data_IF_561797704413
#
_entry.id   IF_561797704413
#
_cell.length_a   1.000
_cell.length_b   1.000
_cell.length_c   1.000
_cell.angle_alpha   90.00
_cell.angle_beta   90.00
_cell.angle_gamma   90.00
#
_symmetry.space_group_name_H-M   'P 1'
#
loop_
_entity.id
_entity.type
_entity.pdbx_description
1 polymer ?
#
# COMPACT_ATOMS: atom_id res chain seq x y z
N UNK A 1 -55.33 16.36 54.07
CA UNK A 1 -55.10 15.42 53.93
C UNK A 1 -54.28 16.41 52.66
N UNK A 2 -52.83 16.11 52.76
CA UNK A 2 -52.14 16.81 51.80
C UNK A 2 -51.56 15.44 51.05
N UNK A 3 -52.09 15.57 49.82
CA UNK A 3 -51.66 14.75 48.59
C UNK A 3 -50.55 15.57 48.01
N UNK A 4 -49.46 14.76 48.65
CA UNK A 4 -47.88 15.10 48.05
C UNK A 4 -48.52 13.90 47.02
N UNK A 5 -48.68 14.33 45.46
CA UNK A 5 -48.19 13.93 44.39
C UNK A 5 -46.80 13.88 44.31
N UNK A 6 -46.21 12.37 44.58
CA UNK A 6 -44.81 12.06 43.81
C UNK A 6 -45.07 12.32 42.00
N UNK A 7 -44.60 13.76 41.52
CA UNK A 7 -44.48 13.50 40.08
C UNK A 7 -43.48 13.24 40.04
N UNK A 8 -42.90 12.24 39.51
CA UNK A 8 -41.83 11.41 39.29
C UNK A 8 -41.00 11.88 38.09
N UNK A 9 -39.96 12.89 38.64
CA UNK A 9 -39.33 14.02 37.57
C UNK A 9 -39.23 12.95 36.20
N UNK A 10 -39.39 13.79 35.53
CA UNK A 10 -39.09 12.66 34.20
C UNK A 10 -37.96 12.33 33.23
N UNK A 11 -37.63 11.76 33.34
CA UNK A 11 -36.17 11.08 32.55
C UNK A 11 -35.33 12.15 32.41
N UNK A 12 -34.38 12.94 32.88
CA UNK A 12 -33.41 13.30 32.27
C UNK A 12 -32.81 13.30 30.87
N UNK A 13 -33.29 13.74 29.69
CA UNK A 13 -33.01 13.45 28.23
C UNK A 13 -31.69 13.67 28.56
N UNK A 14 -30.93 12.28 28.07
CA UNK A 14 -29.26 12.22 27.80
C UNK A 14 -29.06 12.25 26.08
N UNK A 15 -27.95 12.88 25.83
CA UNK A 15 -27.53 13.61 24.61
C UNK A 15 -25.93 13.52 24.42
N UNK A 16 -25.86 12.73 23.60
CA UNK A 16 -24.06 12.89 22.89
C UNK A 16 -24.03 12.73 21.75
N UNK A 17 -22.36 13.17 21.66
CA UNK A 17 -21.95 13.11 19.94
C UNK A 17 -21.10 11.80 19.87
N UNK A 18 -21.23 11.45 18.14
CA UNK A 18 -20.31 10.90 17.53
C UNK A 18 -19.28 11.28 16.82
N UNK A 19 -17.87 11.40 17.55
CA UNK A 19 -16.48 11.98 16.86
C UNK A 19 -15.71 11.28 15.91
N UNK A 20 -15.47 11.59 14.87
CA UNK A 20 -14.98 10.51 13.80
C UNK A 20 -15.42 9.85 12.74
N UNK A 21 -17.01 9.83 12.75
CA UNK A 21 -17.70 9.45 11.72
C UNK A 21 -17.42 10.58 10.38
N UNK A 22 -17.01 9.60 9.18
CA UNK A 22 -16.43 10.09 8.09
C UNK A 22 -17.65 10.18 7.14
N UNK A 23 -19.07 9.91 7.07
CA UNK A 23 -20.07 9.96 6.68
C UNK A 23 -21.10 9.91 7.47
N UNK A 24 -22.62 10.68 7.42
CA UNK A 24 -23.91 10.34 8.02
C UNK A 24 -24.99 9.57 7.08
N UNK A 25 -25.20 9.14 6.71
CA UNK A 25 -26.42 8.36 5.99
C UNK A 25 -27.85 8.18 7.01
N UNK A 26 -29.03 9.02 7.02
CA UNK A 26 -30.45 8.57 7.52
C UNK A 26 -30.27 8.68 8.57
N UNK A 27 -28.91 9.37 9.06
CA UNK A 27 -28.85 9.10 10.89
C UNK A 27 -28.12 8.22 11.66
N UNK A 28 -26.97 7.20 10.81
CA UNK A 28 -26.28 6.20 10.70
C UNK A 28 -25.23 6.55 10.62
N UNK A 29 -23.95 6.57 11.22
CA UNK A 29 -22.68 6.49 10.63
C UNK A 29 -22.02 5.47 9.98
N UNK A 30 -21.69 5.58 8.94
CA UNK A 30 -21.18 4.73 7.70
C UNK A 30 -19.85 5.07 7.43
N UNK A 31 -18.88 3.47 7.60
CA UNK A 31 -17.91 3.46 7.37
C UNK A 31 -16.93 2.45 7.16
N UNK A 32 -16.07 2.11 5.95
CA UNK A 32 -15.16 1.10 6.67
C UNK A 32 -14.53 0.49 7.55
N UNK A 33 -14.69 -0.76 8.27
CA UNK A 33 -13.67 -1.66 9.15
C UNK A 33 -12.11 -1.08 8.89
N UNK A 34 -11.36 -0.88 10.03
CA UNK A 34 -11.61 -0.68 11.39
C UNK A 34 -12.11 1.00 11.78
N UNK A 35 -13.28 1.05 11.86
CA UNK A 35 -13.79 2.22 12.33
C UNK A 35 -13.33 2.37 13.78
N UNK A 36 -12.87 3.36 14.13
CA UNK A 36 -12.44 4.42 15.29
C UNK A 36 -13.49 5.55 15.67
N UNK A 37 -14.42 5.15 16.43
CA UNK A 37 -15.40 6.59 16.96
C UNK A 37 -14.85 6.81 18.58
N UNK A 38 -15.02 8.36 18.87
CA UNK A 38 -15.15 8.39 20.22
C UNK A 38 -16.96 9.26 20.62
N UNK A 39 -16.96 9.26 21.60
CA UNK A 39 -18.63 8.94 21.99
C UNK A 39 -18.19 10.44 23.32
N UNK A 40 -18.97 11.05 23.50
CA UNK A 40 -19.16 12.11 24.12
C UNK A 40 -20.64 12.43 24.79
N UNK A 41 -20.58 12.36 26.26
CA UNK A 41 -21.75 12.48 26.46
C UNK A 41 -21.83 14.34 26.83
N UNK A 42 -23.01 14.72 26.19
CA UNK A 42 -22.73 16.46 25.91
C UNK A 42 -24.15 17.03 26.97
N UNK A 43 -25.04 16.47 27.73
CA UNK A 43 -26.12 16.46 28.11
C UNK A 43 -26.21 17.66 29.60
N UNK A 44 -26.55 18.93 29.82
CA UNK A 44 -26.76 19.68 30.55
C UNK A 44 -27.79 19.07 31.80
N UNK A 45 -27.01 19.21 32.96
CA UNK A 45 -27.71 19.04 34.31
C UNK A 45 -27.54 17.77 34.91
N UNK A 46 -26.87 16.95 34.06
CA UNK A 46 -26.44 15.53 34.59
C UNK A 46 -25.25 15.64 34.91
N UNK A 47 -24.03 15.01 36.68
CA UNK A 47 -23.22 15.19 37.18
C UNK A 47 -22.63 13.62 36.77
N UNK A 48 -23.34 12.89 36.36
CA UNK A 48 -23.06 11.23 36.63
C UNK A 48 -22.15 10.82 35.62
N UNK A 49 -21.97 9.28 35.75
CA UNK A 49 -20.90 8.57 34.37
C UNK A 49 -22.23 8.17 33.62
N UNK A 50 -21.35 7.37 32.32
CA UNK A 50 -22.20 7.06 31.47
C UNK A 50 -21.60 5.50 31.25
N UNK A 51 -22.36 4.72 31.30
CA UNK A 51 -22.11 2.98 30.74
C UNK A 51 -22.59 3.54 29.40
N UNK A 52 -21.81 2.60 28.15
CA UNK A 52 -21.85 2.39 26.80
C UNK A 52 -22.01 1.20 26.84
N UNK A 53 -22.61 0.98 25.64
CA UNK A 53 -23.31 -0.30 25.11
C UNK A 53 -22.81 -0.12 23.40
N UNK A 54 -21.72 -0.69 22.67
CA UNK A 54 -21.25 -0.42 21.55
C UNK A 54 -21.94 -1.36 20.71
N UNK A 55 -23.25 -2.15 20.49
CA UNK A 55 -23.51 -3.23 20.56
C UNK A 55 -23.00 -4.34 19.54
N UNK A 56 -21.97 -4.60 20.07
CA UNK A 56 -20.85 -5.42 19.44
C UNK A 56 -20.06 -6.53 20.81
N UNK A 57 -21.51 -6.39 22.08
CA UNK A 57 -20.75 -7.13 23.18
C UNK A 57 -19.70 -6.55 23.73
N UNK A 58 -19.36 -4.87 23.48
CA UNK A 58 -18.23 -4.34 24.18
C UNK A 58 -19.15 -3.20 24.79
N UNK A 59 -18.55 -3.03 26.27
CA UNK A 59 -19.39 -1.99 27.17
C UNK A 59 -17.81 -0.78 27.70
N UNK A 60 -17.95 0.27 27.59
CA UNK A 60 -17.14 0.90 28.34
C UNK A 60 -17.94 1.83 29.27
N UNK A 61 -17.23 3.00 30.63
CA UNK A 61 -17.64 3.35 31.14
C UNK A 61 -16.94 5.29 31.51
N UNK A 62 -18.01 5.56 31.17
CA UNK A 62 -16.58 7.56 31.31
C UNK A 62 -17.57 8.17 30.62
N UNK A 63 -17.56 9.62 30.83
CA UNK A 63 -18.22 10.78 29.96
C UNK A 63 -17.78 10.71 28.30
N UNK A 64 -16.51 10.41 28.27
CA UNK A 64 -15.60 10.69 26.76
C UNK A 64 -15.13 9.57 26.80
N UNK A 65 -15.25 8.34 25.69
CA UNK A 65 -14.91 7.15 25.53
C UNK A 65 -14.54 6.78 24.06
N UNK A 66 -13.68 6.07 23.89
CA UNK A 66 -13.18 5.62 22.49
C UNK A 66 -13.22 4.27 22.04
N UNK A 67 -13.72 3.64 21.16
CA UNK A 67 -14.16 2.50 21.01
C UNK A 67 -13.82 2.66 19.30
N UNK A 68 -13.42 1.41 18.88
CA UNK A 68 -12.94 0.78 17.65
C UNK A 68 -13.84 -0.75 17.07
N UNK A 69 -14.58 -0.35 15.95
CA UNK A 69 -15.49 -1.85 14.95
C UNK A 69 -14.58 -2.25 13.89
N UNK A 70 -13.83 -3.36 14.43
CA UNK A 70 -13.13 -3.97 13.62
C UNK A 70 -13.65 -4.73 12.32
N UNK A 71 -15.53 -5.58 12.87
CA UNK A 71 -15.50 -5.89 11.99
C UNK A 71 -17.09 -5.45 10.96
N UNK A 72 -17.76 -5.58 10.21
CA UNK A 72 -18.39 -4.99 9.33
C UNK A 72 -19.67 -5.50 10.18
N UNK A 73 -20.81 -4.52 9.93
CA UNK A 73 -22.15 -4.70 11.22
C UNK A 73 -22.53 -3.76 11.33
N UNK A 74 -24.17 -3.61 11.47
CA UNK A 74 -24.95 -2.77 11.81
C UNK A 74 -24.96 -2.47 13.98
N UNK A 75 -24.32 -1.57 14.38
CA UNK A 75 -24.08 -1.74 15.92
C UNK A 75 -25.21 -0.65 16.32
N UNK A 76 -25.96 -0.79 17.52
CA UNK A 76 -26.84 -0.03 18.14
C UNK A 76 -26.23 0.42 18.91
N UNK A 77 -25.29 1.60 19.27
CA UNK A 77 -24.97 2.08 20.35
C UNK A 77 -25.74 2.98 21.43
N UNK A 78 -25.94 2.11 22.67
CA UNK A 78 -26.54 3.05 23.83
C UNK A 78 -25.67 3.70 24.76
N UNK A 79 -26.45 4.92 25.05
CA UNK A 79 -25.71 5.60 26.31
C UNK A 79 -26.57 5.17 27.64
N UNK A 80 -26.50 5.29 28.87
CA UNK A 80 -26.97 5.53 29.67
C UNK A 80 -26.55 6.01 30.80
N UNK A 81 -26.97 7.73 31.52
CA UNK A 81 -26.35 8.15 31.79
C UNK A 81 -26.86 7.84 33.55
N UNK A 82 -25.68 7.48 34.61
CA UNK A 82 -26.08 7.29 36.05
C UNK A 82 -25.42 8.35 36.54
N UNK A 83 -26.22 9.51 37.18
CA UNK A 83 -26.07 10.27 38.68
C UNK A 83 -25.88 9.72 39.44
N UNK A 84 -25.08 11.15 40.41
CA UNK A 84 -24.23 10.41 41.47
C UNK A 84 -25.45 10.10 42.65
N UNK A 85 -26.23 10.38 42.69
CA UNK A 85 -27.70 9.58 43.81
C UNK A 85 -28.35 8.53 43.39
N UNK A 86 -27.75 7.98 42.10
CA UNK A 86 -28.33 6.65 42.07
C UNK A 86 -29.57 6.62 40.32
N UNK A 87 -29.29 8.13 40.24
CA UNK A 87 -30.26 8.18 39.43
C UNK A 87 -30.34 7.60 37.81
N UNK A 88 -30.99 7.14 37.08
CA UNK A 88 -31.03 6.49 35.57
C UNK A 88 -31.15 7.53 34.74
N UNK A 89 -30.84 8.05 33.64
CA UNK A 89 -31.27 9.24 32.63
C UNK A 89 -31.83 7.85 31.88
N UNK A 90 -32.61 8.81 30.85
CA UNK A 90 -33.27 8.25 29.82
C UNK A 90 -31.78 7.19 28.69
N UNK A 91 -32.38 6.11 28.13
CA UNK A 91 -30.66 5.17 27.03
C UNK A 91 -31.16 6.05 26.04
N UNK A 92 -30.52 6.55 25.06
CA UNK A 92 -30.22 7.42 24.10
C UNK A 92 -29.29 6.29 22.79
N UNK A 93 -29.87 5.95 22.17
CA UNK A 93 -29.47 5.36 20.64
C UNK A 93 -28.40 6.06 19.65
N UNK A 94 -27.46 5.47 18.72
CA UNK A 94 -26.84 5.87 17.66
C UNK A 94 -26.69 4.68 16.92
N UNK A 95 -27.50 4.72 15.60
CA UNK A 95 -26.55 3.54 14.56
C UNK A 95 -25.44 3.98 13.90
N UNK A 96 -24.79 3.03 14.18
CA UNK A 96 -23.18 2.64 13.33
C UNK A 96 -23.21 1.47 12.48
N UNK A 97 -22.90 1.89 10.81
CA UNK A 97 -22.77 0.68 9.70
C UNK A 97 -21.32 0.91 9.36
N UNK A 98 -20.95 -0.48 10.07
CA UNK A 98 -19.34 -0.64 9.76
C UNK A 98 -19.57 -1.63 8.07
N UNK A 99 -19.27 -1.10 7.23
CA UNK A 99 -19.00 -2.11 5.73
C UNK A 99 -17.56 -2.73 5.90
N UNK A 100 -17.28 -3.98 4.81
CA UNK A 100 -16.14 -4.25 4.64
C UNK A 100 -15.24 -3.73 4.23
N UNK A 101 -14.29 -3.47 4.70
CA UNK A 101 -13.37 -2.80 4.03
C UNK A 101 -12.75 -2.86 2.14
N UNK A 102 -12.43 -1.94 1.63
CA UNK A 102 -12.18 -2.63 0.16
C UNK A 102 -10.87 -3.35 -0.29
N UNK A 103 -10.32 -3.59 -1.29
CA UNK A 103 -8.91 -3.77 -1.53
C UNK A 103 -7.97 -2.39 -1.47
N UNK A 104 -6.99 -2.46 -0.47
CA UNK A 104 -6.10 -1.28 -0.27
C UNK A 104 -6.36 -0.82 1.20
N UNK A 105 -7.76 -0.66 1.70
CA UNK A 105 -7.48 0.06 2.60
C UNK A 105 -6.99 -0.74 3.97
N UNK A 106 -7.21 -0.18 5.24
CA UNK A 106 -6.71 -0.65 6.10
C UNK A 106 -6.95 -1.60 7.08
N UNK A 107 -6.79 -2.61 7.55
CA UNK A 107 -7.64 -3.73 8.57
C UNK A 107 -7.06 -4.42 10.02
N UNK A 108 -7.29 -4.67 11.10
CA UNK A 108 -6.91 -5.19 11.61
C UNK A 108 -6.65 -6.78 11.83
N UNK A 109 -7.73 -7.41 11.22
CA UNK A 109 -8.43 -8.56 11.16
C UNK A 109 -8.79 -9.29 9.66
N UNK A 110 -8.95 -10.09 8.99
CA UNK A 110 -9.40 -10.74 7.90
C UNK A 110 -10.85 -10.63 7.79
N UNK A 111 -11.66 -10.32 8.54
CA UNK A 111 -13.42 -10.40 8.79
C UNK A 111 -13.46 -8.88 8.76
N UNK A 112 -12.61 -7.93 8.77
CA UNK A 112 -12.95 -6.25 8.08
C UNK A 112 -12.57 -6.20 6.99
N UNK A 113 -12.38 -7.04 6.18
CA UNK A 113 -12.38 -6.93 4.49
C UNK A 113 -13.08 -7.98 3.79
N UNK A 114 -13.81 -7.06 2.79
CA UNK A 114 -14.98 -7.20 1.72
C UNK A 114 -14.78 -9.18 1.18
N UNK A 115 -13.47 -9.07 1.05
CA UNK A 115 -13.51 -10.62 0.26
C UNK A 115 -12.49 -11.53 0.79
N UNK A 116 -11.67 -11.02 1.93
CA UNK A 116 -10.22 -11.74 1.56
C UNK A 116 -9.33 -11.82 3.33
N UNK A 117 -8.14 -11.76 3.35
CA UNK A 117 -7.31 -12.06 3.77
C UNK A 117 -6.22 -10.41 4.37
N UNK A 118 -6.56 -10.44 5.47
CA UNK A 118 -5.40 -8.64 6.22
C UNK A 118 -4.24 -8.93 6.10
N UNK A 119 -3.25 -8.75 5.19
CA UNK A 119 -2.18 -9.22 4.75
C UNK A 119 -1.60 -8.30 6.52
N UNK A 120 -0.81 -8.95 7.77
CA UNK A 120 0.23 -8.21 8.66
C UNK A 120 -0.92 -7.46 9.58
N UNK A 121 -1.62 -9.28 10.32
CA UNK A 121 -2.47 -9.02 11.10
C UNK A 121 -1.24 -8.95 12.75
N UNK A 122 0.00 -8.23 12.50
CA UNK A 122 0.95 -8.38 13.54
C UNK A 122 1.66 -7.10 13.52
N UNK A 123 2.89 -7.47 14.21
CA UNK A 123 4.36 -6.42 13.94
C UNK A 123 4.43 -6.09 12.16
N UNK A 124 4.07 -5.02 11.73
CA UNK A 124 4.21 -4.83 10.16
C UNK A 124 5.09 -3.63 10.45
N UNK A 125 6.15 -3.32 9.12
CA UNK A 125 6.75 -2.14 8.71
C UNK A 125 5.71 -0.95 9.03
N UNK A 126 6.45 0.69 9.20
CA UNK A 126 5.07 1.19 9.45
C UNK A 126 4.19 1.75 8.27
N UNK A 127 4.60 1.52 6.97
CA UNK A 127 3.68 1.65 6.40
C UNK A 127 2.47 1.02 5.99
N UNK A 128 2.45 -0.35 6.88
CA UNK A 128 1.33 -1.38 6.87
C UNK A 128 1.30 -1.67 8.37
N UNK A 129 1.55 -0.79 9.20
CA UNK A 129 1.30 -0.98 10.90
C UNK A 129 -0.23 -1.42 11.15
N UNK A 130 -1.34 -0.98 10.54
CA UNK A 130 -2.94 -1.30 10.66
C UNK A 130 -3.28 -2.05 9.47
N UNK A 131 -2.46 -3.22 9.02
CA UNK A 131 -2.60 -4.36 8.26
C UNK A 131 -3.12 -3.78 6.80
N UNK A 132 -3.04 -4.73 5.82
CA UNK A 132 -3.64 -4.11 4.63
C UNK A 132 -4.64 -5.22 4.04
N UNK A 133 -6.20 -4.86 4.01
CA UNK A 133 -6.96 -5.81 2.97
C UNK A 133 -6.43 -6.01 1.50
N UNK A 134 -6.16 -7.18 1.05
CA UNK A 134 -5.80 -7.77 -0.31
C UNK A 134 -6.67 -9.12 -1.21
N UNK A 135 -7.43 -8.42 -2.19
CA UNK A 135 -7.77 -9.79 -3.01
C UNK A 135 -7.15 -9.90 -3.96
N UNK A 136 -6.89 -11.91 -4.21
CA UNK A 136 -6.21 -12.18 -4.64
C UNK A 136 -7.33 -12.22 -5.68
N UNK A 137 -6.80 -12.14 -6.85
CA UNK A 137 -7.54 -11.80 -8.02
C UNK A 137 -7.01 -12.96 -9.51
N UNK A 138 -6.42 -13.86 -8.69
CA UNK A 138 -6.04 -15.06 -9.95
C UNK A 138 -7.46 -15.85 -11.04
N UNK A 139 -8.57 -15.42 -9.99
CA UNK A 139 -9.86 -16.13 -10.70
C UNK A 139 -10.70 -15.49 -10.40
N UNK A 140 -10.88 -14.11 -9.88
CA UNK A 140 -11.99 -13.64 -9.63
C UNK A 140 -11.65 -12.37 -9.84
N UNK A 141 -12.77 -11.06 -10.75
CA UNK A 141 -12.70 -9.81 -10.73
C UNK A 141 -12.32 -9.03 -9.80
N UNK A 142 -11.57 -8.04 -9.94
CA UNK A 142 -11.57 -7.15 -8.75
C UNK A 142 -12.88 -6.19 -8.20
N UNK A 143 -13.29 -6.17 -7.56
CA UNK A 143 -14.48 -5.39 -7.21
C UNK A 143 -13.84 -3.89 -6.85
N UNK A 144 -14.95 -2.86 -7.23
CA UNK A 144 -14.99 -1.40 -7.79
C UNK A 144 -14.18 -1.25 -8.45
N UNK A 145 -13.44 0.09 -8.69
CA UNK A 145 -12.55 0.50 -9.76
C UNK A 145 -10.94 -0.22 -9.17
N UNK A 146 -10.81 -0.68 -8.67
CA UNK A 146 -9.26 -1.56 -9.01
C UNK A 146 -8.88 -2.50 -9.46
N UNK A 147 -7.92 -2.72 -9.81
CA UNK A 147 -7.12 -3.29 -11.12
C UNK A 147 -6.45 -4.75 -10.08
N UNK A 148 -6.43 -5.69 -11.39
CA UNK A 148 -5.70 -7.19 -11.01
C UNK A 148 -4.27 -6.48 -11.28
N UNK A 149 -3.54 -6.66 -10.13
CA UNK A 149 -1.74 -6.54 -10.23
C UNK A 149 -1.21 -7.87 -10.05
N UNK A 150 -0.47 -7.78 -11.21
CA UNK A 150 0.91 -9.05 -11.00
C UNK A 150 1.88 -8.64 -10.05
N UNK A 151 1.90 -8.62 -8.80
CA UNK A 151 3.03 -9.16 -8.34
C UNK A 151 3.67 -10.64 -8.15
N UNK A 152 3.34 -11.29 -8.96
CA UNK A 152 4.50 -12.67 -8.85
C UNK A 152 4.91 -12.81 -10.34
N UNK A 153 5.15 -11.96 -10.72
CA UNK A 153 6.63 -11.19 -12.01
C UNK A 153 7.77 -11.92 -11.34
N UNK A 154 8.59 -12.90 -12.24
CA UNK A 154 9.76 -12.83 -11.60
C UNK A 154 9.75 -14.18 -10.62
N UNK A 155 8.97 -14.10 -9.98
CA UNK A 155 8.91 -15.88 -9.03
C UNK A 155 7.77 -15.44 -8.39
N UNK A 156 6.60 -16.25 -7.66
CA UNK A 156 5.79 -16.81 -7.23
C UNK A 156 6.25 -16.37 -5.73
N UNK A 157 4.63 -16.57 -5.07
CA UNK A 157 4.97 -16.15 -3.67
C UNK A 157 5.72 -17.37 -2.26
N UNK A 158 6.13 -16.89 -1.59
CA UNK A 158 7.10 -17.46 -0.36
C UNK A 158 7.27 -16.97 0.69
N UNK A 159 7.94 -17.98 1.38
CA UNK A 159 7.60 -17.51 2.84
C UNK A 159 8.59 -16.05 3.06
N UNK A 160 9.52 -15.78 2.58
CA UNK A 160 10.23 -14.48 2.24
C UNK A 160 9.98 -13.35 2.08
N UNK A 161 8.62 -13.64 0.70
CA UNK A 161 7.71 -12.59 0.03
C UNK A 161 6.70 -13.40 -0.70
N UNK A 162 5.84 -13.15 0.90
CA UNK A 162 4.32 -13.68 0.75
C UNK A 162 3.54 -12.85 -0.37
N UNK A 163 3.89 -11.68 -0.42
CA UNK A 163 3.51 -10.36 -1.38
C UNK A 163 3.17 -10.42 -2.38
N UNK A 164 4.16 -11.58 -3.29
CA UNK A 164 4.27 -12.06 -4.37
C UNK A 164 3.03 -12.73 -5.23
N UNK A 165 1.96 -12.27 -5.21
CA UNK A 165 0.57 -13.12 -5.89
C UNK A 165 -0.07 -11.77 -6.85
N UNK A 166 -0.92 -12.38 -7.17
CA UNK A 166 -1.99 -11.61 -7.99
C UNK A 166 -3.06 -10.73 -7.40
N UNK A 167 -3.00 -9.67 -7.09
CA UNK A 167 -3.63 -9.24 -6.28
C UNK A 167 -4.19 -7.80 -6.73
N UNK A 168 -5.56 -7.49 -5.54
CA UNK A 168 -6.49 -6.34 -6.52
C UNK A 168 -5.62 -5.12 -5.60
N UNK A 169 -5.81 -3.65 -6.45
CA UNK A 169 -4.90 -2.46 -5.71
C UNK A 169 -6.04 -1.74 -6.37
N UNK A 170 -6.31 -0.60 -5.42
CA UNK A 170 -7.00 0.69 -5.87
C UNK A 170 -6.28 1.03 -7.29
N UNK A 171 -7.25 1.46 -8.21
CA UNK A 171 -6.58 2.30 -9.16
C UNK A 171 -6.58 3.71 -9.06
N UNK A 172 -5.32 4.87 -9.47
CA UNK A 172 -5.12 5.95 -8.64
C UNK A 172 -5.17 6.92 -10.71
N UNK A 173 -4.99 8.32 -10.34
CA UNK A 173 -4.13 8.84 -10.97
C UNK A 173 -3.41 9.64 -10.98
N UNK A 174 -3.88 10.15 -9.79
CA UNK A 174 -2.14 11.02 -8.55
C UNK A 174 -2.48 9.98 -6.94
N UNK A 175 -1.25 10.96 -6.49
CA UNK A 175 -1.01 10.90 -5.20
C UNK A 175 -2.07 10.94 -4.16
N UNK A 176 -2.98 11.70 -4.68
CA UNK A 176 -3.89 12.23 -3.52
C UNK A 176 -5.36 11.20 -3.80
N UNK A 177 -5.35 10.46 -4.51
CA UNK A 177 -6.02 9.35 -4.67
C UNK A 177 -5.87 8.39 -3.88
N UNK A 178 -5.07 8.25 -3.55
CA UNK A 178 -4.03 7.22 -2.26
C UNK A 178 -4.26 7.65 -0.79
N UNK A 179 -5.40 7.22 -0.50
CA UNK A 179 -6.01 8.36 1.03
C UNK A 179 -5.01 7.31 2.28
N UNK A 180 -4.72 6.18 1.63
CA UNK A 180 -3.73 6.04 2.60
C UNK A 180 -2.40 6.22 3.02
N UNK A 181 -1.64 6.61 4.24
CA UNK A 181 -0.56 7.26 4.44
C UNK A 181 0.58 6.29 4.41
N UNK A 182 1.82 7.00 3.05
CA UNK A 182 2.53 6.05 2.79
C UNK A 182 2.48 5.46 1.66
N UNK A 183 1.36 5.80 1.16
CA UNK A 183 1.14 4.55 -0.24
C UNK A 183 0.77 6.43 -1.26
N UNK A 184 1.61 5.97 -2.52
CA UNK A 184 1.98 6.89 -3.83
C UNK A 184 0.85 6.36 -5.70
N UNK A 185 1.09 6.92 -5.94
CA UNK A 185 0.03 6.10 -7.37
C UNK A 185 1.31 5.69 -8.04
N UNK A 186 1.90 4.57 -8.37
CA UNK A 186 2.59 4.23 -9.11
C UNK A 186 2.13 3.51 -9.89
N UNK A 187 2.94 3.06 -11.29
CA UNK A 187 3.05 2.30 -12.49
C UNK A 187 3.22 0.28 -11.59
N UNK A 188 2.36 -0.15 -12.05
CA UNK A 188 2.02 -1.79 -11.45
C UNK A 188 2.22 -2.60 -13.09
N UNK A 189 2.39 -3.82 -12.62
CA UNK A 189 2.24 -4.82 -13.96
C UNK A 189 0.57 -5.16 -13.73
N UNK A 190 -0.34 -5.04 -14.66
CA UNK A 190 -1.22 -6.34 -14.88
C UNK A 190 -1.60 -7.31 -15.14
N UNK A 191 -1.94 -8.17 -14.36
CA UNK A 191 -2.44 -9.24 -14.77
C UNK A 191 -2.70 -9.99 -16.19
N UNK A 192 -4.14 -9.36 -16.07
CA UNK A 192 -4.54 -9.63 -18.11
C UNK A 192 -3.66 -8.89 -18.43
N UNK A 193 -3.42 -9.22 -19.84
CA UNK A 193 -2.45 -8.12 -20.47
C UNK A 193 -0.68 -7.86 -19.99
N UNK A 194 -0.31 -7.26 -21.54
CA UNK A 194 1.15 -7.24 -21.20
C UNK A 194 1.45 -6.01 -20.68
N UNK A 195 0.17 -5.40 -19.99
CA UNK A 195 0.37 -3.47 -19.85
C UNK A 195 0.34 -3.06 -18.22
N UNK A 196 0.88 -1.66 -18.21
CA UNK A 196 1.15 -1.18 -16.58
C UNK A 196 -0.09 -0.28 -16.50
N UNK A 197 -0.56 -0.41 -15.06
CA UNK A 197 -1.46 0.83 -15.09
C UNK A 197 -0.75 1.20 -13.44
N UNK A 198 -1.32 2.28 -13.47
CA UNK A 198 -1.40 3.53 -11.72
C UNK A 198 -2.21 3.22 -10.73
N UNK A 199 -1.87 2.37 -9.77
CA UNK A 199 -2.38 1.62 -8.65
C UNK A 199 -1.50 2.25 -7.67
N UNK A 200 -2.67 2.50 -6.41
CA UNK A 200 -2.01 2.49 -5.02
C UNK A 200 -0.98 1.83 -4.44
N UNK A 201 0.83 2.10 -4.57
CA UNK A 201 0.77 1.13 -3.73
C UNK A 201 2.13 2.25 -2.61
N UNK A 202 2.41 0.94 -1.88
CA UNK A 202 3.81 1.35 -0.49
C UNK A 202 5.00 1.39 -1.32
N UNK A 203 5.83 2.14 -0.85
CA UNK A 203 7.47 2.03 -1.26
C UNK A 203 8.10 1.15 -1.95
N UNK A 204 7.43 0.25 -1.27
CA UNK A 204 7.83 -1.40 -1.01
C UNK A 204 6.59 -2.23 -2.10
N UNK A 205 6.66 -3.01 -3.09
CA UNK A 205 8.57 -3.10 -3.90
C UNK A 205 8.99 -2.10 -5.09
N UNK A 206 9.66 -1.67 -5.47
CA UNK A 206 10.50 -0.97 -5.71
C UNK A 206 10.41 -0.70 -7.23
N UNK A 207 9.86 0.37 -7.78
CA UNK A 207 9.84 0.69 -9.21
C UNK A 207 11.23 0.52 -10.18
N UNK A 208 11.10 -0.27 -11.94
CA UNK A 208 12.33 -0.43 -12.89
C UNK A 208 13.28 0.90 -12.52
N UNK A 209 14.63 0.74 -12.19
CA UNK A 209 16.41 1.30 -11.98
C UNK A 209 16.47 1.78 -10.70
N UNK A 210 15.45 1.27 -9.75
CA UNK A 210 15.76 1.52 -7.92
C UNK A 210 16.81 0.24 -8.12
N UNK A 211 17.45 0.52 -6.81
CA UNK A 211 18.55 -0.18 -6.15
C UNK A 211 17.69 -1.70 -5.57
N UNK A 212 18.14 -3.10 -5.86
CA UNK A 212 17.57 -4.32 -5.17
C UNK A 212 18.48 -5.05 -4.55
N UNK A 213 19.45 -4.61 -4.06
CA UNK A 213 20.42 -5.74 -3.76
C UNK A 213 19.83 -6.07 -2.13
N UNK A 214 20.08 -7.00 -1.15
CA UNK A 214 19.91 -7.28 0.20
C UNK A 214 20.78 -6.93 0.67
N UNK A 215 20.90 -7.25 2.31
CA UNK A 215 21.89 -6.80 3.24
C UNK A 215 23.79 -7.11 2.66
N UNK A 216 23.75 -8.42 2.10
CA UNK A 216 24.39 -9.20 2.07
C UNK A 216 24.87 -8.99 0.46
N UNK A 217 24.89 -7.94 -0.38
CA UNK A 217 25.22 -7.30 -1.10
C UNK A 217 24.70 -8.24 -2.70
N UNK A 218 23.43 -9.29 -2.23
CA UNK A 218 23.50 -10.29 -3.40
C UNK A 218 21.79 -9.35 -4.36
N UNK A 219 21.35 -9.66 -5.22
CA UNK A 219 20.10 -9.25 -6.06
C UNK A 219 19.21 -10.25 -5.75
N UNK A 220 18.32 -9.11 -5.01
CA UNK A 220 16.51 -10.18 -4.08
C UNK A 220 16.08 -9.11 -5.31
N UNK A 221 15.14 -10.39 -6.05
CA UNK A 221 14.35 -9.65 -6.79
C UNK A 221 13.07 -9.59 -6.27
N UNK A 222 12.81 -9.48 -5.23
CA UNK A 222 12.01 -9.47 -3.65
C UNK A 222 11.61 -8.28 -3.92
N UNK A 223 12.50 -7.44 -4.08
CA UNK A 223 13.23 -5.86 -4.03
C UNK A 223 12.07 -4.98 -5.38
N UNK A 224 11.59 -6.03 -5.88
CA UNK A 224 11.14 -5.45 -7.40
C UNK A 224 9.97 -5.61 -8.00
N UNK A 225 8.78 -5.04 -7.79
CA UNK A 225 8.20 -4.22 -8.25
C UNK A 225 7.76 -5.14 -9.81
N UNK A 226 8.88 -4.96 -10.71
CA UNK A 226 8.91 -5.67 -11.97
C UNK A 226 9.30 -7.28 -11.99
N UNK A 227 9.72 -7.59 -10.75
CA UNK A 227 9.66 -9.17 -10.48
C UNK A 227 11.37 -10.07 -10.59
N UNK A 228 11.95 -8.82 -11.03
CA UNK A 228 13.86 -9.27 -11.39
C UNK A 228 14.57 -8.32 -10.77
N UNK A 229 15.67 -8.39 -10.17
CA UNK A 229 16.67 -7.81 -9.69
C UNK A 229 17.99 -8.18 -10.63
N UNK A 230 18.18 -7.00 -11.50
CA UNK A 230 19.62 -7.29 -12.24
C UNK A 230 21.03 -7.62 -11.65
N UNK A 231 21.94 -7.52 -11.86
CA UNK A 231 23.10 -7.99 -11.58
C UNK A 231 24.31 -6.67 -11.82
N UNK A 232 23.26 -5.45 -12.20
CA UNK A 232 23.68 -4.34 -12.71
C UNK A 232 24.23 -3.17 -11.64
N UNK A 233 25.27 -2.32 -11.82
CA UNK A 233 25.55 -1.45 -11.04
C UNK A 233 25.63 -1.69 -9.64
N UNK A 234 26.20 -0.80 -8.61
CA UNK A 234 26.81 -1.20 -7.41
C UNK A 234 25.64 -1.41 -6.71
N UNK A 235 24.53 -0.93 -6.23
CA UNK A 235 22.93 -1.01 -5.69
C UNK A 235 22.10 -2.77 -6.20
N UNK A 236 22.50 -2.93 -7.64
CA UNK A 236 21.59 -3.98 -8.11
C UNK A 236 20.66 -3.08 -9.02
N UNK A 237 19.86 -3.47 -10.03
CA UNK A 237 18.86 -2.63 -10.92
C UNK A 237 17.40 -3.26 -11.10
N UNK A 238 17.00 -2.92 -10.43
CA UNK A 238 15.25 -3.72 -10.59
C UNK A 238 14.57 -3.27 -12.20
N UNK A 239 14.22 -4.88 -12.25
CA UNK A 239 13.41 -4.41 -13.70
C UNK A 239 12.55 -5.73 -14.02
N UNK A 240 12.11 -5.11 -14.85
CA UNK A 240 10.64 -6.15 -15.17
C UNK A 240 11.40 -7.48 -16.95
N UNK A 241 10.99 -8.72 -16.99
CA UNK A 241 11.01 -8.99 -18.27
C UNK A 241 10.10 -8.21 -19.48
N UNK A 242 10.54 -8.39 -20.46
CA UNK A 242 9.35 -7.76 -21.86
C UNK A 242 9.28 -8.60 -22.49
N UNK A 243 9.81 -9.76 -22.48
CA UNK A 243 9.41 -10.68 -23.39
C UNK A 243 7.93 -11.12 -24.33
N UNK A 244 7.17 -10.84 -22.85
CA UNK A 244 5.62 -11.12 -22.73
C UNK A 244 4.92 -9.73 -23.16
N UNK A 245 5.92 -8.75 -23.07
CA UNK A 245 4.83 -7.30 -21.69
C UNK A 245 5.68 -6.19 -22.59
N UNK A 246 4.92 -5.27 -22.32
CA UNK A 246 5.37 -3.55 -22.90
C UNK A 246 6.11 -3.26 -21.27
N UNK A 247 6.87 -2.83 -21.41
CA UNK A 247 7.67 -1.76 -20.04
C UNK A 247 6.79 -0.56 -19.57
N UNK A 248 6.59 -0.53 -18.47
CA UNK A 248 6.26 0.91 -18.03
C UNK A 248 6.39 2.09 -18.81
N UNK A 249 5.97 3.09 -18.63
CA UNK A 249 6.04 4.29 -19.01
C UNK A 249 7.37 5.37 -18.21
N UNK A 250 8.20 5.79 -19.28
CA UNK A 250 9.53 6.36 -18.98
C UNK A 250 10.54 5.09 -18.96
N UNK A 251 10.20 3.92 -18.83
CA UNK A 251 11.09 2.82 -19.83
C UNK A 251 11.10 2.22 -20.70
N UNK A 252 12.30 1.48 -21.52
CA UNK A 252 11.70 0.79 -23.04
C UNK A 252 12.62 -0.64 -22.41
N UNK A 253 11.85 -1.70 -23.58
CA UNK A 253 12.15 -2.98 -23.44
C UNK A 253 13.67 -3.17 -24.32
N UNK A 254 14.86 -3.72 -23.84
CA UNK A 254 16.18 -4.12 -24.15
C UNK A 254 16.73 -5.18 -23.97
N UNK A 255 17.23 -5.66 -24.98
CA UNK A 255 18.32 -7.18 -25.15
C UNK A 255 19.41 -5.93 -24.64
N UNK A 256 19.92 -6.97 -23.53
CA UNK A 256 21.23 -6.75 -22.90
C UNK A 256 21.75 -7.54 -23.43
N UNK A 257 23.14 -8.02 -24.08
CA UNK A 257 24.51 -8.14 -24.26
C UNK A 257 24.78 -9.22 -23.22
N UNK A 258 24.75 -10.90 -22.74
CA UNK A 258 25.13 -11.45 -21.11
C UNK A 258 23.75 -12.00 -20.82
N UNK A 259 22.55 -11.19 -20.90
CA UNK A 259 21.21 -11.99 -19.99
C UNK A 259 20.36 -12.54 -21.22
N UNK A 260 20.35 -13.47 -20.65
CA UNK A 260 19.29 -14.59 -21.42
C UNK A 260 17.70 -13.92 -22.04
N UNK A 261 16.99 -13.31 -21.09
CA UNK A 261 15.78 -12.59 -21.28
C UNK A 261 15.84 -11.22 -21.82
N UNK A 262 14.97 -10.56 -22.09
CA UNK A 262 15.16 -9.16 -22.26
C UNK A 262 14.00 -8.55 -21.19
N UNK A 263 14.87 -7.12 -21.29
CA UNK A 263 14.66 -6.59 -20.06
C UNK A 263 14.24 -4.84 -20.44
N UNK A 264 13.43 -4.37 -19.11
CA UNK A 264 13.04 -2.70 -19.34
C UNK A 264 14.11 -1.96 -18.35
N UNK A 265 14.44 -1.33 -19.12
CA UNK A 265 15.54 -0.37 -18.89
C UNK A 265 14.80 1.26 -18.74
N UNK A 266 15.17 1.80 -17.75
CA UNK A 266 14.84 3.20 -17.42
C UNK A 266 15.80 4.07 -18.50
N UNK A 267 14.77 5.25 -19.37
CA UNK A 267 15.46 5.83 -19.78
C UNK A 267 15.92 7.28 -19.23
N UNK A 268 16.78 7.60 -19.24
CA UNK A 268 17.70 8.97 -18.78
C UNK A 268 17.08 10.08 -18.76
N UNK A 269 16.97 10.68 -17.28
CA UNK A 269 16.34 12.09 -17.22
C UNK A 269 17.70 12.77 -16.34
N UNK A 270 17.09 13.90 -15.65
CA UNK A 270 17.90 14.49 -14.52
C UNK A 270 17.79 14.05 -13.43
N UNK A 271 18.83 13.98 -12.92
CA UNK A 271 18.98 13.29 -11.71
C UNK A 271 18.77 11.24 -11.55
N UNK A 272 18.20 10.91 -12.55
CA UNK A 272 17.90 9.57 -13.07
C UNK A 272 19.34 8.67 -13.08
N UNK A 273 19.98 7.21 -12.47
CA UNK A 273 21.07 6.48 -12.80
C UNK A 273 22.43 7.08 -11.95
N UNK A 274 21.99 8.73 -11.81
CA UNK A 274 23.35 9.42 -11.20
C UNK A 274 23.77 8.89 -10.00
N UNK A 275 22.54 7.57 -8.85
CA UNK A 275 23.08 7.65 -7.61
C UNK A 275 24.17 6.47 -7.54
N UNK A 276 24.24 5.80 -8.88
CA UNK A 276 25.21 4.01 -8.55
C UNK A 276 26.24 5.17 -9.67
N UNK A 277 27.62 4.80 -8.75
CA UNK A 277 28.93 4.53 -9.10
C UNK A 277 29.25 3.97 -10.50
N UNK A 278 28.59 2.80 -10.75
CA UNK A 278 28.66 1.82 -12.13
C UNK A 278 27.63 2.14 -12.91
N UNK A 279 26.58 2.82 -12.52
CA UNK A 279 25.53 3.08 -13.61
C UNK A 279 25.47 4.21 -14.39
N UNK A 280 25.03 4.03 -16.13
CA UNK A 280 25.74 5.69 -16.56
C UNK A 280 24.16 5.51 -17.61
N UNK A 281 24.24 7.35 -17.99
CA UNK A 281 23.21 6.96 -18.99
C UNK A 281 24.12 6.61 -20.64
N UNK A 282 23.75 5.60 -20.91
CA UNK A 282 24.25 5.00 -22.38
C UNK A 282 23.07 5.18 -23.53
N UNK A 283 23.98 4.93 -24.51
CA UNK A 283 23.41 4.56 -26.19
C UNK A 283 23.32 3.28 -26.19
N UNK A 284 21.85 3.34 -26.72
CA UNK A 284 22.02 1.71 -27.36
C UNK A 284 23.07 1.14 -28.43
N UNK A 285 24.26 0.67 -27.66
CA UNK A 285 25.01 0.16 -28.94
C UNK A 285 25.18 -1.41 -28.17
N UNK A 286 24.75 -2.30 -29.30
CA UNK A 286 24.84 -3.80 -28.37
C UNK A 286 26.16 -4.20 -28.84
N UNK A 287 27.32 -3.73 -28.30
CA UNK A 287 28.71 -3.77 -28.16
C UNK A 287 29.14 -4.57 -27.17
N UNK A 288 30.07 -5.30 -27.05
CA UNK A 288 30.31 -5.88 -25.24
C UNK A 288 29.03 -6.44 -24.49
N UNK A 289 29.99 -7.02 -23.44
CA UNK A 289 28.84 -7.68 -22.54
C UNK A 289 28.00 -6.65 -21.47
N UNK A 290 27.37 -6.77 -21.47
CA UNK A 290 25.98 -5.37 -20.80
C UNK A 290 25.80 -4.25 -22.05
N UNK A 291 26.48 -3.94 -23.27
CA UNK A 291 25.83 -3.55 -24.04
C UNK A 291 24.16 -3.98 -24.43
N UNK A 292 23.58 -3.09 -25.41
CA UNK A 292 22.23 -3.28 -25.55
C UNK A 292 22.02 -2.71 -26.66
N UNK A 293 20.70 -3.00 -27.14
CA UNK A 293 19.38 -2.90 -28.32
C UNK A 293 18.41 -2.61 -27.61
N UNK A 294 17.97 -1.86 -28.49
CA UNK A 294 16.07 -1.38 -27.91
C UNK A 294 15.13 -2.25 -28.33
N UNK A 295 14.55 -3.11 -28.13
CA UNK A 295 13.74 -4.11 -28.50
C UNK A 295 12.21 -3.03 -28.81
N UNK A 296 11.98 -3.33 -30.14
CA UNK A 296 10.44 -2.45 -30.89
C UNK A 296 11.05 -0.76 -31.35
N UNK A 297 9.91 0.16 -31.74
CA UNK A 297 10.00 1.15 -32.13
C UNK A 297 11.12 1.96 -31.84
N UNK A 298 12.10 2.34 -33.11
CA UNK A 298 13.41 3.40 -32.46
C UNK A 298 12.87 4.62 -31.63
N UNK A 299 13.27 4.88 -30.46
CA UNK A 299 13.25 6.21 -29.55
C UNK A 299 13.64 7.45 -30.03
N UNK A 300 13.89 8.59 -30.46
CA UNK A 300 14.89 9.67 -30.39
C UNK A 300 16.06 8.97 -30.82
N UNK A 301 16.59 10.14 -31.63
CA UNK A 301 18.10 9.64 -31.93
C UNK A 301 18.94 10.72 -30.81
N UNK A 302 19.61 10.01 -30.13
CA UNK A 302 20.31 10.36 -28.73
C UNK A 302 20.10 10.02 -27.42
N UNK A 303 18.35 9.45 -27.74
CA UNK A 303 17.72 8.80 -26.26
C UNK A 303 19.08 7.63 -25.40
N UNK A 304 19.22 7.90 -24.25
CA UNK A 304 20.40 7.25 -23.34
C UNK A 304 19.28 6.48 -22.45
N UNK A 305 19.55 5.18 -21.65
CA UNK A 305 18.91 4.72 -20.95
C UNK A 305 20.28 4.16 -19.67
N UNK A 306 19.46 4.32 -18.45
CA UNK A 306 20.26 3.90 -17.60
C UNK A 306 21.07 1.82 -17.66
N UNK A 307 22.11 2.41 -17.65
CA UNK A 307 22.59 0.95 -18.34
C UNK A 307 24.27 1.09 -17.15
N UNK A 308 24.77 -0.17 -17.50
CA UNK A 308 26.27 -0.68 -16.88
C UNK A 308 27.65 0.71 -17.79
N UNK A 309 27.75 1.06 -16.50
CA UNK A 309 28.86 2.52 -17.00
C UNK A 309 30.23 1.95 -17.91
N UNK A 310 30.62 2.71 -18.99
CA UNK A 310 31.56 2.29 -19.82
C UNK A 310 32.72 2.92 -19.19
N UNK A 311 33.94 1.72 -19.19
CA UNK A 311 35.24 2.51 -18.70
C UNK A 311 36.24 1.59 -19.45
N UNK A 312 37.54 2.53 -19.66
CA UNK A 312 38.41 2.21 -20.16
C UNK A 312 39.95 1.45 -19.06
N UNK A 313 39.42 2.00 -17.35
CA UNK A 313 40.41 1.72 -16.44
C UNK A 313 39.40 1.60 -15.27
N UNK A 314 40.34 0.90 -14.36
CA UNK A 314 39.55 1.13 -12.67
C UNK A 314 39.27 2.19 -12.14
N UNK A 315 39.95 2.96 -12.45
CA UNK A 315 39.61 4.51 -11.81
C UNK A 315 38.15 5.27 -12.32
N UNK A 316 37.82 4.77 -13.63
CA UNK A 316 36.47 5.16 -13.97
C UNK A 316 35.11 4.90 -13.29
N UNK A 317 35.59 3.18 -12.52
CA UNK A 317 34.58 3.08 -12.09
C UNK A 317 34.31 2.73 -10.87
N UNK A 318 34.71 4.43 -9.84
CA UNK A 318 34.19 4.61 -8.30
C UNK A 318 34.90 3.41 -7.59
N UNK A 319 34.57 3.91 -6.11
CA UNK A 319 34.60 3.01 -5.11
C UNK A 319 34.31 1.52 -4.70
N UNK A 320 34.74 0.59 -4.85
CA UNK A 320 34.78 -0.72 -5.06
C UNK A 320 34.46 -0.79 -6.08
N UNK A 321 34.49 -0.55 -7.61
CA UNK A 321 34.20 -0.81 -8.78
C UNK A 321 35.48 -0.91 -9.52
N UNK A 322 35.59 -2.25 -10.57
CA UNK A 322 36.67 -2.74 -11.54
C UNK A 322 36.13 -2.19 -12.57
N UNK A 323 37.34 -2.34 -13.60
CA UNK A 323 36.50 -2.17 -15.14
C UNK A 323 36.91 -3.42 -15.77
N UNK A 324 35.66 -3.82 -16.25
CA UNK A 324 36.10 -5.49 -17.04
C UNK A 324 36.12 -5.31 -18.50
N UNK A 325 37.15 -5.21 -18.61
CA UNK A 325 37.93 -4.99 -20.45
C UNK A 325 37.65 -6.01 -21.13
N UNK A 326 37.86 -7.39 -20.39
CA UNK A 326 37.53 -8.85 -21.05
C UNK A 326 36.22 -8.38 -21.20
N UNK A 327 35.41 -8.11 -20.71
CA UNK A 327 33.94 -8.12 -21.26
C UNK A 327 33.45 -6.76 -21.80
N UNK A 328 34.17 -6.15 -22.52
CA UNK A 328 34.46 -4.89 -23.63
C UNK A 328 34.21 -3.48 -23.03
N UNK A 329 34.12 -3.86 -21.20
CA UNK A 329 35.20 -2.60 -20.46
C UNK A 329 33.99 -1.86 -19.77
N UNK A 330 33.27 -2.60 -19.01
CA UNK A 330 32.27 -1.77 -17.77
C UNK A 330 32.53 -1.94 -16.74
N UNK A 331 31.80 -1.16 -15.78
CA UNK A 331 32.13 -0.88 -14.38
C UNK A 331 31.39 -2.03 -13.98
N UNK A 332 32.01 -2.80 -12.99
CA UNK A 332 31.14 -3.89 -12.18
C UNK A 332 31.67 -3.84 -10.45
N UNK A 333 30.50 -4.16 -9.57
CA UNK A 333 31.38 -4.22 -8.52
C UNK A 333 32.26 -5.65 -8.16
N UNK A 334 33.12 -5.65 -7.07
CA UNK A 334 33.54 -7.17 -6.48
C UNK A 334 33.29 -7.37 -5.25
#
# INVERSE_FOLDING_TARGET
MRDGGDEAAAPESVDFVVQGCPKWVEGACQAEAPLKLTFAVVSAGLTGEADWDFGDNETARGRVVSHVYDKPGSYDVGVTLVGRDGTVGEQKRALVEVVAAAPGAACARDEGCISQRCVCSGVCPAPLASGLCLAECSQTTCPDQSLCVDLARGGAASSSAPWRTKVCMPSCQSDLDCKRPGFSCRLAPLSAGAGWRKVCLPPFPRFVGAPCRDNDGKPDDSACLGGRCLDLGAGGYCSAPCDSGACPDGTRCAKVTGLAETTCLLRCGPGLCAGDAHLACELPLATGYWGFSIVGPADPANTTYCAAKRCSSNNACGLGGRCDLAAGGFCRLE
#
